data_IF_391327634081
#
_entry.id   IF_391327634081
#
_cell.length_a   1.000
_cell.length_b   1.000
_cell.length_c   1.000
_cell.angle_alpha   90.00
_cell.angle_beta   90.00
_cell.angle_gamma   90.00
#
_symmetry.space_group_name_H-M   'P 1'
#
loop_
_entity.id
_entity.type
_entity.pdbx_description
1 polymer ?
#
# COMPACT_ATOMS: atom_id res chain seq x y z
N UNK A 1 35.28 14.00 -34.77
CA UNK A 1 34.32 14.04 -34.86
C UNK A 1 33.25 12.53 -34.95
N UNK A 2 33.34 11.79 -35.65
CA UNK A 2 32.23 10.54 -35.91
C UNK A 2 32.37 9.80 -34.70
N UNK A 3 33.92 9.34 -34.13
CA UNK A 3 33.84 8.95 -33.19
C UNK A 3 33.51 9.04 -31.65
N UNK A 4 33.52 10.76 -31.57
CA UNK A 4 32.48 11.67 -30.45
C UNK A 4 31.10 10.90 -30.59
N UNK A 5 30.77 11.12 -31.57
CA UNK A 5 29.19 11.00 -31.77
C UNK A 5 28.70 9.60 -31.40
N UNK A 6 29.48 8.50 -31.92
CA UNK A 6 29.30 7.22 -31.30
C UNK A 6 29.31 6.92 -29.87
N UNK A 7 30.29 7.60 -29.51
CA UNK A 7 30.56 7.45 -28.03
C UNK A 7 29.29 8.30 -27.14
N UNK A 8 29.32 9.71 -27.38
CA UNK A 8 27.69 10.02 -26.27
C UNK A 8 26.24 9.78 -26.88
N UNK A 9 26.37 8.62 -28.60
CA UNK A 9 25.28 7.79 -28.70
C UNK A 9 25.04 6.72 -27.69
N UNK A 10 26.03 6.09 -27.49
CA UNK A 10 26.11 4.85 -26.42
C UNK A 10 26.26 5.13 -25.33
N UNK A 11 26.36 6.21 -24.49
CA UNK A 11 26.27 6.81 -23.12
C UNK A 11 24.97 6.94 -23.21
N UNK A 12 24.20 7.77 -24.23
CA UNK A 12 22.92 8.35 -24.14
C UNK A 12 21.91 7.18 -24.25
N UNK A 13 22.48 6.30 -24.81
CA UNK A 13 21.16 4.45 -25.04
C UNK A 13 20.97 3.98 -23.59
N UNK A 14 22.73 3.86 -22.88
CA UNK A 14 22.85 3.32 -21.68
C UNK A 14 21.98 3.87 -20.76
N UNK A 15 22.40 5.36 -20.55
CA UNK A 15 21.45 6.16 -19.59
C UNK A 15 19.89 5.87 -19.86
N UNK A 16 19.43 6.15 -21.57
CA UNK A 16 17.79 5.72 -21.41
C UNK A 16 17.24 4.64 -20.84
N UNK A 17 18.28 3.48 -21.37
CA UNK A 17 17.89 2.09 -20.80
C UNK A 17 17.57 2.28 -19.55
N UNK A 18 18.82 2.62 -19.03
CA UNK A 18 18.55 2.64 -16.87
C UNK A 18 17.63 3.18 -16.71
N UNK A 19 17.32 4.34 -17.10
CA UNK A 19 16.03 4.94 -16.81
C UNK A 19 14.29 4.04 -17.00
N UNK A 20 14.83 3.78 -18.28
CA UNK A 20 13.30 2.68 -18.37
C UNK A 20 13.34 1.33 -17.63
N UNK A 21 14.29 0.76 -17.26
CA UNK A 21 14.56 0.02 -16.33
C UNK A 21 14.01 0.11 -14.86
N UNK A 22 14.43 1.60 -14.74
CA UNK A 22 13.77 1.91 -12.84
C UNK A 22 12.44 1.70 -12.53
N UNK A 23 11.40 1.96 -13.59
CA UNK A 23 9.99 1.43 -13.84
C UNK A 23 9.85 -0.14 -13.98
N UNK A 24 10.63 -0.57 -14.26
CA UNK A 24 10.52 -2.23 -14.29
C UNK A 24 10.84 -3.10 -13.26
N UNK A 25 11.66 -2.48 -12.45
CA UNK A 25 12.07 -2.92 -11.53
C UNK A 25 10.82 -2.87 -9.85
N UNK A 26 10.78 -1.92 -10.49
CA UNK A 26 9.10 -1.34 -9.62
C UNK A 26 7.68 -2.00 -9.76
N UNK A 27 7.37 -2.53 -11.17
CA UNK A 27 6.38 -3.56 -11.30
C UNK A 27 6.94 -4.66 -11.80
N UNK A 28 7.49 -5.52 -11.86
CA UNK A 28 8.00 -6.71 -11.73
C UNK A 28 7.73 -8.06 -10.41
N UNK A 29 6.58 -8.28 -10.57
CA UNK A 29 6.03 -9.56 -9.58
C UNK A 29 4.93 -8.83 -9.00
N UNK A 30 3.56 -9.54 -8.43
CA UNK A 30 2.97 -9.81 -7.83
C UNK A 30 3.34 -9.03 -6.28
N UNK A 31 2.84 -8.43 -5.68
CA UNK A 31 3.36 -7.46 -4.78
C UNK A 31 3.82 -8.70 -3.35
N UNK A 32 4.91 -9.60 -3.40
CA UNK A 32 4.71 -10.07 -2.39
C UNK A 32 4.75 -9.55 -1.06
N UNK A 33 3.99 -10.39 -0.55
CA UNK A 33 3.05 -9.84 1.48
C UNK A 33 4.43 -9.64 1.99
N UNK A 34 4.38 -8.26 2.30
CA UNK A 34 5.33 -7.72 3.54
C UNK A 34 5.90 -8.81 4.52
N UNK A 35 6.79 -8.78 4.66
CA UNK A 35 7.32 -9.53 5.73
C UNK A 35 7.24 -9.11 6.85
N UNK A 36 6.44 -9.44 7.72
CA UNK A 36 6.51 -8.58 9.15
C UNK A 36 8.42 -8.70 9.43
N UNK A 37 8.96 -7.58 10.29
CA UNK A 37 10.05 -7.96 10.83
C UNK A 37 10.37 -8.09 12.11
N UNK A 38 9.48 -8.36 12.60
CA UNK A 38 9.14 -9.11 14.26
C UNK A 38 9.01 -7.95 15.29
N UNK A 39 8.55 -8.15 16.47
CA UNK A 39 8.83 -7.24 17.84
C UNK A 39 10.01 -6.16 18.07
N UNK A 40 11.12 -7.06 17.87
CA UNK A 40 12.28 -6.22 17.84
C UNK A 40 13.05 -5.96 17.38
N UNK A 41 11.88 -5.44 16.10
CA UNK A 41 12.80 -4.50 14.56
C UNK A 41 13.06 -3.02 15.40
N UNK A 42 13.78 -2.76 14.43
CA UNK A 42 13.97 -0.97 14.78
C UNK A 42 12.99 -0.30 13.77
N UNK A 43 12.89 1.36 14.56
CA UNK A 43 11.44 2.07 14.32
C UNK A 43 11.96 1.89 12.39
N UNK A 44 13.28 1.90 12.28
CA UNK A 44 13.35 2.36 10.38
C UNK A 44 12.53 1.29 9.78
N UNK A 45 12.72 -0.14 10.17
CA UNK A 45 12.40 -1.34 9.57
C UNK A 45 11.25 -1.42 9.63
N UNK A 46 10.53 -1.22 10.79
CA UNK A 46 9.03 -0.90 10.95
C UNK A 46 8.29 0.11 10.19
N UNK A 47 8.89 1.61 9.68
CA UNK A 47 8.56 2.50 9.12
C UNK A 47 8.51 1.78 7.28
N UNK A 48 9.81 0.68 7.16
CA UNK A 48 9.96 0.84 5.81
C UNK A 48 8.87 -0.36 5.64
N UNK A 49 8.33 -0.95 6.27
CA UNK A 49 7.68 -2.50 6.31
C UNK A 49 6.21 -1.82 6.18
N UNK A 50 5.97 -0.93 7.31
CA UNK A 50 4.27 0.10 6.83
C UNK A 50 4.27 0.76 5.57
N UNK A 51 5.26 1.10 4.71
CA UNK A 51 5.22 1.65 3.56
C UNK A 51 4.97 1.03 2.73
N UNK A 52 5.71 -0.25 2.84
CA UNK A 52 5.21 -1.49 1.67
C UNK A 52 3.99 -2.05 1.93
N UNK A 53 3.37 -1.85 2.89
CA UNK A 53 2.15 -2.76 3.64
C UNK A 53 1.24 -1.88 2.81
N UNK A 54 1.97 -0.30 3.20
CA UNK A 54 0.50 0.74 2.48
C UNK A 54 0.79 0.44 0.88
N UNK A 55 1.80 0.22 0.13
CA UNK A 55 1.91 -0.06 -1.10
C UNK A 55 1.05 -1.10 -1.87
N UNK A 56 1.55 -2.36 -1.25
CA UNK A 56 0.62 -3.58 -1.39
C UNK A 56 -0.99 -3.79 -1.03
N UNK A 57 -1.52 -3.10 -0.19
CA UNK A 57 -2.60 -3.07 -0.22
C UNK A 57 -3.51 -1.77 -1.26
N UNK A 58 -2.29 -0.63 -1.40
CA UNK A 58 -3.35 0.31 -2.58
C UNK A 58 -3.09 -0.41 -3.81
N UNK A 59 -2.26 -1.60 -3.91
CA UNK A 59 -2.09 -1.94 -5.79
C UNK A 59 -3.22 -2.79 -5.42
N UNK A 60 -3.39 -3.89 -4.68
CA UNK A 60 -4.58 -4.87 -4.39
C UNK A 60 -6.07 -4.50 -4.70
N UNK A 61 -6.18 -3.26 -3.49
CA UNK A 61 -7.40 -2.30 -3.62
C UNK A 61 -7.56 -1.28 -4.53
N UNK A 62 -6.62 -1.32 -5.24
CA UNK A 62 -7.29 -0.02 -6.61
C UNK A 62 -8.43 -0.09 -7.13
N UNK A 63 -9.07 0.86 -6.72
CA UNK A 63 -10.33 0.45 -7.60
C UNK A 63 -10.45 0.47 -9.19
N UNK A 64 -10.50 -0.33 -9.85
CA UNK A 64 -10.77 -1.02 -11.49
C UNK A 64 -11.86 0.22 -11.97
N UNK A 65 -12.95 0.55 -11.61
CA UNK A 65 -14.13 1.34 -11.85
C UNK A 65 -14.12 2.61 -11.10
N UNK A 66 -14.37 3.40 -11.53
CA UNK A 66 -14.11 5.02 -10.70
C UNK A 66 -16.12 5.48 -9.98
N UNK A 67 -15.92 5.56 -8.64
CA UNK A 67 -16.58 5.90 -7.59
C UNK A 67 -18.18 5.49 -8.32
N UNK A 68 -18.62 3.65 -7.60
CA UNK A 68 -19.65 4.06 -7.96
C UNK A 68 -20.01 4.48 -6.54
N UNK A 69 -21.74 5.32 -6.65
CA UNK A 69 -22.18 6.78 -5.66
C UNK A 69 -22.85 6.17 -4.24
N UNK A 70 -21.90 7.07 -3.54
CA UNK A 70 -21.63 7.13 -2.25
C UNK A 70 -23.09 6.33 -1.31
N UNK A 71 -23.53 5.40 -1.83
CA UNK A 71 -24.76 4.44 -1.16
C UNK A 71 -24.47 3.58 -0.34
N UNK A 72 -23.68 2.76 -0.68
CA UNK A 72 -23.10 1.78 0.41
C UNK A 72 -22.59 2.23 1.60
N UNK A 73 -22.45 3.69 1.87
CA UNK A 73 -21.68 3.98 3.04
C UNK A 73 -22.30 3.62 4.10
N UNK A 74 -23.53 3.12 4.39
CA UNK A 74 -24.25 2.80 5.34
C UNK A 74 -23.94 1.27 6.28
N UNK A 75 -23.51 0.39 4.74
CA UNK A 75 -23.01 -0.95 4.76
C UNK A 75 -21.80 -1.27 5.84
N UNK A 76 -20.67 -0.46 5.54
CA UNK A 76 -19.27 -0.74 5.69
C UNK A 76 -19.11 -0.23 7.64
N UNK A 77 -19.94 0.79 7.95
CA UNK A 77 -20.26 1.18 9.45
C UNK A 77 -20.33 -0.09 10.30
N UNK A 78 -21.70 -0.80 9.74
CA UNK A 78 -22.33 -1.79 10.83
C UNK A 78 -21.22 -3.19 11.04
N UNK A 79 -20.10 -3.50 10.32
CA UNK A 79 -19.50 -4.41 9.86
C UNK A 79 -18.12 -4.24 10.85
N UNK A 80 -18.06 -2.94 11.36
CA UNK A 80 -16.64 -2.63 12.02
C UNK A 80 -17.07 -2.62 13.86
N UNK A 81 -17.98 -3.40 14.16
CA UNK A 81 -18.57 -3.10 15.89
C UNK A 81 -19.48 -4.60 15.96
N UNK A 82 -18.72 -5.34 16.03
CA UNK A 82 -19.03 -6.26 17.06
C UNK A 82 -19.01 -6.15 18.38
N UNK A 83 -19.20 -6.11 19.15
CA UNK A 83 -18.82 -5.46 20.87
C UNK A 83 -18.79 -3.94 21.16
N UNK A 84 -20.22 -2.65 21.05
CA UNK A 84 -20.22 -2.47 22.22
C UNK A 84 -21.67 -2.68 22.92
N UNK A 85 -21.70 -3.42 24.19
CA UNK A 85 -21.89 -3.03 25.34
C UNK A 85 -23.90 -2.90 25.72
N UNK A 86 -24.13 -4.40 25.78
CA UNK A 86 -25.72 -4.66 26.08
C UNK A 86 -25.23 -3.43 27.27
N UNK A 87 -26.50 -2.48 27.48
CA UNK A 87 -26.98 -1.82 28.29
C UNK A 87 -27.86 -2.52 29.37
N UNK A 88 -26.95 -3.57 30.54
CA UNK A 88 -27.39 -4.05 31.22
C UNK A 88 -28.33 -2.86 32.18
N UNK A 89 -29.92 -2.14 32.00
CA UNK A 89 -30.23 -1.45 33.11
C UNK A 89 -30.04 -2.04 34.06
N UNK A 90 -29.56 -1.70 35.21
CA UNK A 90 -29.47 -2.01 36.11
C UNK A 90 -31.12 -1.40 36.99
N UNK A 91 -32.00 -2.47 36.90
CA UNK A 91 -32.95 -1.58 37.83
C UNK A 91 -32.85 -1.14 39.59
N UNK A 92 -33.69 0.18 39.90
CA UNK A 92 -33.87 0.46 41.37
C UNK A 92 -34.57 -0.74 42.00
N UNK A 93 -33.87 -1.30 42.60
CA UNK A 93 -34.51 -1.94 44.09
C UNK A 93 -34.52 -1.30 45.20
N UNK A 94 -35.70 -1.06 45.87
CA UNK A 94 -36.04 -0.85 46.81
C UNK A 94 -35.42 0.22 48.20
N UNK A 95 -35.78 1.46 49.05
CA UNK A 95 -35.73 1.97 50.06
C UNK A 95 -37.00 2.70 50.04
#
# INVERSE_FOLDING_TARGET
MAAAHRCLSLLLLSTCVALLLRPLLGAWGAPLEPVYPGDNATPEQMAQYAAELRRYINMLTRPRYGKRDKEDTLGFLEWDFPHAAASRELSPMDL
#
